data_IF_930467638870
#
_entry.id   IF_930467638870
#
_cell.length_a   1.000
_cell.length_b   1.000
_cell.length_c   1.000
_cell.angle_alpha   90.00
_cell.angle_beta   90.00
_cell.angle_gamma   90.00
#
_symmetry.space_group_name_H-M   'P 1'
#
loop_
_entity.id
_entity.type
_entity.pdbx_description
1 polymer ?
#
# COMPACT_ATOMS: atom_id res chain seq x y z
N UNK A 1 -15.34 3.11 -7.18
CA UNK A 1 -14.37 2.41 -6.02
C UNK A 1 -13.99 1.25 -5.69
N UNK A 2 -12.57 0.61 -5.50
CA UNK A 2 -12.29 -0.28 -5.55
C UNK A 2 -11.40 -0.88 -4.48
N UNK A 3 -10.78 -1.58 -3.71
CA UNK A 3 -9.64 -1.99 -3.38
C UNK A 3 -8.43 -2.54 -4.00
N UNK A 4 -7.38 -1.39 -3.48
CA UNK A 4 -5.54 -1.55 -4.87
C UNK A 4 -5.04 -2.10 -3.80
N UNK A 5 -4.53 -3.42 -3.72
CA UNK A 5 -2.80 -3.24 -3.87
C UNK A 5 -1.92 -2.33 -4.11
N UNK A 6 -0.75 -1.85 -3.37
CA UNK A 6 0.44 -1.00 -3.80
C UNK A 6 1.39 -1.81 -3.52
N UNK A 7 2.45 -2.39 -3.86
CA UNK A 7 3.45 -3.25 -3.70
C UNK A 7 4.38 -2.39 -3.92
N UNK A 8 5.98 -1.92 -2.80
CA UNK A 8 6.74 -0.77 -2.95
C UNK A 8 6.01 0.12 -2.53
N UNK A 9 4.97 0.27 -1.51
CA UNK A 9 3.97 1.43 -1.13
C UNK A 9 4.69 2.55 -0.08
N UNK A 10 6.19 2.13 0.27
CA UNK A 10 7.17 2.98 0.63
C UNK A 10 8.32 3.87 0.03
N UNK A 11 8.06 3.01 -1.11
CA UNK A 11 9.31 3.45 -1.88
C UNK A 11 8.49 4.53 -2.94
N UNK A 12 9.25 5.62 -4.04
CA UNK A 12 8.92 6.67 -4.41
C UNK A 12 7.61 6.68 -5.47
N UNK A 13 7.27 5.98 -6.32
CA UNK A 13 6.32 5.57 -6.96
C UNK A 13 4.93 5.27 -6.13
N UNK A 14 5.19 4.41 -5.40
CA UNK A 14 4.21 3.73 -4.46
C UNK A 14 3.72 5.19 -3.11
N UNK A 15 4.45 6.15 -2.73
CA UNK A 15 4.41 7.35 -1.95
C UNK A 15 3.08 8.15 -3.29
N UNK A 16 4.33 8.79 -4.48
CA UNK A 16 3.33 9.15 -5.52
C UNK A 16 2.18 8.98 -5.37
N UNK A 17 1.49 7.32 -6.09
CA UNK A 17 -0.02 7.09 -5.73
C UNK A 17 -0.70 7.09 -5.17
N UNK A 18 -0.05 7.08 -3.67
CA UNK A 18 -0.97 6.39 -2.67
C UNK A 18 -2.20 7.79 -2.68
N UNK A 19 -1.93 9.50 -2.52
CA UNK A 19 -2.67 9.73 -2.15
C UNK A 19 -3.41 10.53 -3.74
N UNK A 20 -3.39 10.25 -4.56
CA UNK A 20 -4.16 9.90 -5.72
C UNK A 20 -5.69 9.27 -5.86
N UNK A 21 -4.86 7.94 -5.81
CA UNK A 21 -6.08 6.62 -5.44
C UNK A 21 -6.96 7.27 -4.57
N UNK A 22 -6.47 7.26 -3.24
CA UNK A 22 -7.64 7.75 -1.78
C UNK A 22 -8.03 9.17 -2.76
N UNK A 23 -7.93 10.27 -3.48
CA UNK A 23 -8.57 11.28 -3.67
C UNK A 23 -9.85 10.88 -4.73
N UNK A 24 -9.96 9.66 -5.52
CA UNK A 24 -10.79 9.20 -6.59
C UNK A 24 -11.62 8.18 -5.73
N UNK A 25 -11.50 8.16 -4.60
CA UNK A 25 -12.32 7.50 -3.31
C UNK A 25 -11.73 5.13 -3.40
N UNK A 26 -10.62 5.40 -4.06
CA UNK A 26 -10.19 3.86 -3.24
C UNK A 26 -9.45 3.44 -2.28
N UNK A 27 -10.01 1.97 -1.92
CA UNK A 27 -9.10 1.70 -0.38
C UNK A 27 -8.08 1.23 -0.74
N UNK A 28 -6.76 1.24 -0.15
CA UNK A 28 -5.65 1.11 -0.39
C UNK A 28 -5.29 -0.25 0.68
N UNK A 29 -4.21 -0.84 -0.02
CA UNK A 29 -3.56 -2.40 0.83
C UNK A 29 -2.03 -1.81 0.73
N UNK A 30 -1.27 -1.63 1.57
CA UNK A 30 0.24 -0.75 1.48
C UNK A 30 0.82 -2.24 1.37
N UNK A 31 1.78 -2.80 0.65
CA UNK A 31 2.50 -3.90 0.43
C UNK A 31 4.10 -3.45 0.21
N UNK A 32 4.43 -3.86 1.28
CA UNK A 32 6.43 -3.58 1.41
C UNK A 32 6.63 -4.25 2.64
N UNK A 33 8.29 -3.99 2.82
CA UNK A 33 9.28 -4.98 3.41
C UNK A 33 9.30 -4.12 4.42
N UNK A 34 8.57 -2.61 4.46
CA UNK A 34 9.39 -1.28 5.24
C UNK A 34 7.80 -0.62 5.07
N UNK A 35 7.30 -0.88 6.40
CA UNK A 35 5.90 0.09 6.67
C UNK A 35 6.24 1.33 5.92
N UNK A 36 5.20 1.98 5.03
CA UNK A 36 5.53 3.51 5.63
C UNK A 36 5.14 4.44 6.42
N UNK A 37 6.18 5.33 6.85
CA UNK A 37 5.68 6.44 7.09
C UNK A 37 4.35 6.79 7.80
N UNK A 38 3.35 7.06 7.07
CA UNK A 38 2.68 8.57 6.66
C UNK A 38 1.45 7.53 6.38
N UNK A 39 0.94 6.98 7.16
CA UNK A 39 -0.67 5.78 7.18
C UNK A 39 -1.76 6.56 7.24
N UNK A 40 -2.23 7.06 6.09
CA UNK A 40 -3.86 7.77 6.05
C UNK A 40 -5.02 7.05 6.52
N UNK A 41 -6.16 7.54 6.77
CA UNK A 41 -7.56 7.05 7.14
C UNK A 41 -7.73 6.20 5.81
N UNK A 42 -8.42 4.82 5.82
CA UNK A 42 -8.52 4.01 4.65
C UNK A 42 -7.64 3.07 3.76
N UNK A 43 -6.45 3.23 4.83
CA UNK A 43 -5.07 2.41 4.31
C UNK A 43 -5.10 1.61 5.16
N UNK A 44 -5.29 0.13 4.57
CA UNK A 44 -4.42 -0.82 5.51
C UNK A 44 -3.00 -0.63 5.10
N UNK A 45 -2.19 -1.43 6.12
CA UNK A 45 -0.78 -1.99 5.86
C UNK A 45 -0.61 -3.29 6.24
N UNK A 46 0.26 -3.98 4.93
CA UNK A 46 0.98 -4.92 4.95
C UNK A 46 2.16 -5.02 4.82
N UNK A 47 3.13 -5.33 6.07
CA UNK A 47 4.20 -5.77 6.10
C UNK A 47 4.82 -6.80 5.38
N UNK A 48 5.26 -7.27 4.37
CA UNK A 48 5.52 -8.43 3.35
C UNK A 48 6.82 -7.90 2.40
N UNK A 49 7.36 -9.81 2.41
CA UNK A 49 8.27 -9.80 1.18
C UNK A 49 7.28 -10.60 0.14
N UNK A 50 7.90 -9.33 -1.33
CA UNK A 50 6.70 -10.08 -2.32
C UNK A 50 7.29 -11.62 -2.78
N UNK A 51 8.45 -11.73 -2.51
CA UNK A 51 9.27 -13.07 -2.52
C UNK A 51 8.93 -14.78 -1.68
N UNK A 52 8.04 -13.98 -0.68
CA UNK A 52 8.09 -15.01 0.36
C UNK A 52 5.99 -15.11 0.15
N UNK A 53 5.81 -15.83 -0.32
CA UNK A 53 4.27 -15.50 -0.90
C UNK A 53 3.59 -15.98 0.61
N UNK A 54 4.11 -16.83 1.45
CA UNK A 54 3.20 -16.70 2.55
C UNK A 54 3.29 -15.85 3.51
N UNK A 55 3.85 -14.40 3.32
CA UNK A 55 3.88 -13.37 4.15
C UNK A 55 2.95 -12.35 3.48
N UNK A 56 2.47 -12.65 2.44
CA UNK A 56 1.38 -12.14 1.59
C UNK A 56 -0.11 -12.25 2.07
N UNK A 57 -0.69 -13.22 3.09
CA UNK A 57 -1.97 -13.81 3.75
C UNK A 57 -2.73 -14.58 2.75
#
# INVERSE_FOLDING_TARGET
MARIAITGSSGDIGSLLRPRLRAVGHDLVLVDQVPPADVAPGEQVVTADIRDLDSLG
#
